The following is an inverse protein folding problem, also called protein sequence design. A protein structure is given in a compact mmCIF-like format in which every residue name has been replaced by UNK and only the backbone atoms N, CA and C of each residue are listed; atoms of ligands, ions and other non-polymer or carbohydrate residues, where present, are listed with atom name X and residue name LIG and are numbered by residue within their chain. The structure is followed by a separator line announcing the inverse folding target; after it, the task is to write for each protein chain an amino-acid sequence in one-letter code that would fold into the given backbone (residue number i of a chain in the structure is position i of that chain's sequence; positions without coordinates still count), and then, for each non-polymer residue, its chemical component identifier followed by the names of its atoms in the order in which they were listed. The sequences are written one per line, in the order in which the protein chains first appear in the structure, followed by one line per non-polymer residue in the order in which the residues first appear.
data_IF_082054043388
#
_entry.id   IF_082054043388
#
_cell.length_a   1.000
_cell.length_b   1.000
_cell.length_c   1.000
_cell.angle_alpha   90.00
_cell.angle_beta   90.00
_cell.angle_gamma   90.00
#
_symmetry.space_group_name_H-M   'P 1'
#
loop_
_entity.id
_entity.type
_entity.pdbx_description
1 polymer ?
#
# COMPACT_ATOMS: atom_id res chain seq x y z
N UNK A 1 -21.16 7.62 3.75
CA UNK A 1 -20.19 8.43 3.74
C UNK A 1 -19.02 8.67 4.96
N UNK A 2 -18.18 7.84 5.08
CA UNK A 2 -17.04 8.82 6.84
C UNK A 2 -17.18 9.84 6.30
N UNK A 3 -17.42 11.08 6.86
CA UNK A 3 -17.10 12.19 6.77
C UNK A 3 -14.82 12.39 7.50
N UNK A 4 -14.58 13.56 6.85
CA UNK A 4 -12.98 13.53 6.84
C UNK A 4 -12.81 14.25 8.58
N UNK A 5 -11.79 13.29 9.57
CA UNK A 5 -12.04 14.02 10.96
C UNK A 5 -10.79 15.32 10.48
N UNK A 6 -10.12 16.53 11.76
CA UNK A 6 -10.22 17.68 11.68
C UNK A 6 -8.47 16.55 11.95
N UNK A 7 -7.81 15.84 11.61
CA UNK A 7 -6.80 15.44 11.71
C UNK A 7 -6.33 15.03 10.14
N UNK A 8 -7.34 14.34 9.20
CA UNK A 8 -7.11 13.87 7.98
C UNK A 8 -7.03 15.51 6.91
N UNK A 9 -8.36 16.62 7.69
CA UNK A 9 -8.37 17.75 6.97
C UNK A 9 -7.20 18.43 6.39
N UNK A 10 -6.50 18.34 8.04
CA UNK A 10 -4.85 18.98 8.11
C UNK A 10 -4.08 18.65 7.07
N UNK A 11 -4.01 16.84 7.83
CA UNK A 11 -2.80 15.68 6.73
C UNK A 11 -3.14 16.38 5.60
N UNK A 12 -4.38 16.63 4.85
CA UNK A 12 -4.56 16.61 2.90
C UNK A 12 -4.80 17.38 2.51
N UNK A 13 -4.55 18.54 3.54
CA UNK A 13 -5.25 20.18 3.06
C UNK A 13 -4.66 20.59 1.53
N UNK A 14 -3.34 20.14 1.50
CA UNK A 14 -3.17 20.28 -0.10
C UNK A 14 -3.46 19.91 -1.13
N UNK A 15 -4.08 18.69 -0.73
CA UNK A 15 -4.40 18.06 -2.17
C UNK A 15 -6.30 18.30 -2.02
N UNK A 16 -6.67 18.62 -0.64
CA UNK A 16 -7.86 19.03 -0.71
C UNK A 16 -8.60 20.34 -1.47
N UNK A 17 -7.15 21.09 -1.71
CA UNK A 17 -7.22 22.07 -2.42
C UNK A 17 -7.55 21.99 -4.34
N UNK A 18 -6.87 20.32 -4.19
CA UNK A 18 -7.19 20.45 -6.03
C UNK A 18 -8.43 19.64 -6.38
N UNK A 19 -8.64 18.80 -5.44
CA UNK A 19 -10.04 17.60 -5.87
C UNK A 19 -10.91 17.80 -5.26
N UNK A 20 -10.43 18.87 -3.94
CA UNK A 20 -12.28 18.63 -2.68
C UNK A 20 -12.10 17.88 -1.89
N UNK A 21 -13.00 18.10 -0.80
CA UNK A 21 -13.33 17.15 0.53
C UNK A 21 -13.91 15.91 -0.39
N UNK A 22 -14.57 16.28 -0.96
CA UNK A 22 -15.47 14.90 -1.28
C UNK A 22 -14.82 14.13 -2.68
N UNK A 23 -13.39 14.71 -3.19
CA UNK A 23 -12.58 13.96 -3.97
C UNK A 23 -11.39 12.79 -2.67
N UNK A 24 -11.59 13.68 -1.51
CA UNK A 24 -10.64 12.89 -0.40
C UNK A 24 -11.39 11.76 0.35
N UNK A 25 -12.76 12.19 0.38
CA UNK A 25 -13.71 10.86 1.22
C UNK A 25 -13.81 10.03 0.09
N UNK A 26 -13.81 10.05 -0.98
CA UNK A 26 -13.33 8.91 -2.21
C UNK A 26 -12.35 8.49 -2.02
N UNK A 27 -11.17 8.87 -1.63
CA UNK A 27 -10.05 8.21 -1.47
C UNK A 27 -9.99 7.06 0.00
N UNK A 28 -10.21 7.96 1.03
CA UNK A 28 -10.31 7.38 2.37
C UNK A 28 -11.55 5.96 2.34
N UNK A 29 -12.76 6.14 1.29
CA UNK A 29 -13.58 4.86 1.53
C UNK A 29 -13.16 4.03 0.04
N UNK A 30 -12.20 4.27 -0.35
CA UNK A 30 -11.19 3.16 -0.97
C UNK A 30 -10.52 1.81 -0.98
N UNK A 31 -10.67 0.83 -1.18
CA UNK A 31 -9.89 -0.44 -1.21
C UNK A 31 -9.18 -0.58 -2.55
N UNK A 32 -7.91 -0.88 -2.07
CA UNK A 32 -6.91 -1.20 -3.25
C UNK A 32 -6.11 -2.52 -2.32
N UNK A 33 -5.90 -3.11 -3.82
CA UNK A 33 -5.12 -4.66 -3.38
C UNK A 33 -3.67 -4.07 -4.54
N UNK A 34 -2.33 -4.63 -3.75
CA UNK A 34 -1.22 -4.31 -4.64
C UNK A 34 -0.79 -5.59 -4.77
N UNK A 35 -0.62 -6.26 -5.58
CA UNK A 35 0.18 -7.79 -6.07
C UNK A 35 2.14 -7.25 -6.15
N UNK A 36 2.71 -7.48 -5.39
CA UNK A 36 4.06 -7.41 -5.67
C UNK A 36 4.65 -6.38 -4.86
N UNK A 37 5.56 -6.30 -4.12
CA UNK A 37 6.32 -5.53 -3.36
C UNK A 37 8.14 -4.91 -3.46
N UNK A 38 7.83 -5.26 -5.21
CA UNK A 38 9.58 -4.86 -5.61
C UNK A 38 9.36 -3.12 -5.78
N UNK A 39 10.09 -2.86 -7.18
CA UNK A 39 10.49 -1.09 -7.11
C UNK A 39 9.37 -0.69 -7.40
N UNK A 40 8.26 -1.43 -8.12
CA UNK A 40 6.51 -0.70 -8.57
C UNK A 40 6.24 -0.59 -7.31
N UNK A 41 5.92 -1.84 -6.78
CA UNK A 41 4.73 -1.93 -5.47
C UNK A 41 5.34 -0.84 -4.41
N UNK A 42 6.51 -0.64 -4.36
CA UNK A 42 6.97 -0.09 -3.04
C UNK A 42 6.69 1.42 -3.42
N UNK A 43 6.74 2.04 -4.84
CA UNK A 43 6.17 3.20 -5.03
C UNK A 43 4.91 3.42 -5.22
N UNK A 44 4.16 2.54 -5.36
CA UNK A 44 2.36 2.95 -5.60
C UNK A 44 2.44 2.90 -4.03
N UNK A 45 2.35 1.69 -3.45
CA UNK A 45 1.89 1.51 -1.58
C UNK A 45 2.23 3.04 -1.02
N UNK A 46 3.61 3.61 -1.09
CA UNK A 46 3.98 5.12 -0.52
C UNK A 46 2.88 5.89 -0.81
N UNK A 47 2.91 6.06 -1.75
CA UNK A 47 2.16 7.78 -2.64
C UNK A 47 0.20 7.06 -2.47
N UNK A 48 0.15 5.83 -2.37
CA UNK A 48 -1.63 5.48 -2.12
C UNK A 48 -2.04 5.85 -0.50
N UNK A 49 -0.84 5.18 0.29
CA UNK A 49 -0.49 5.57 1.71
C UNK A 49 -1.07 7.35 2.38
N UNK A 50 -0.22 8.02 1.62
CA UNK A 50 -0.06 9.26 1.80
C UNK A 50 -0.82 10.05 1.27
N UNK A 51 -1.32 9.83 -0.03
CA UNK A 51 -2.94 10.16 -0.90
C UNK A 51 -3.60 10.19 0.18
N UNK A 52 -3.97 9.10 1.46
CA UNK A 52 -5.10 8.41 2.03
C UNK A 52 -6.10 7.20 1.60
N UNK A 53 -5.38 6.39 0.85
CA UNK A 53 -6.47 5.28 -0.02
C UNK A 53 -6.78 4.60 1.58
N UNK A 54 -8.06 4.50 1.79
CA UNK A 54 -8.41 4.16 3.82
C UNK A 54 -7.77 2.89 3.89
N UNK A 55 -7.69 1.91 2.66
CA UNK A 55 -7.55 0.54 2.88
C UNK A 55 -6.40 -0.05 1.66
N UNK A 56 -5.48 -0.50 2.37
CA UNK A 56 -4.63 -0.83 1.19
C UNK A 56 -4.02 -2.85 1.96
N UNK A 57 -4.54 -3.27 0.91
CA UNK A 57 -3.78 -4.89 0.71
C UNK A 57 -2.72 -4.73 0.37
N UNK A 58 -1.41 -5.71 0.63
CA UNK A 58 -0.14 -5.69 0.19
C UNK A 58 0.11 -7.06 0.06
N UNK A 59 0.53 -7.61 -0.67
CA UNK A 59 0.62 -9.17 -1.30
C UNK A 59 1.76 -9.42 -1.82
N UNK A 60 2.75 -10.05 -1.08
CA UNK A 60 4.17 -10.44 -1.53
C UNK A 60 4.59 -11.84 -0.70
N UNK A 61 5.55 -12.70 -1.51
CA UNK A 61 6.32 -13.78 -1.27
C UNK A 61 7.17 -14.06 -1.05
N UNK A 62 8.20 -13.01 -1.43
CA UNK A 62 9.61 -12.95 -0.98
C UNK A 62 10.17 -11.53 0.21
N UNK A 63 11.32 -12.37 0.22
CA UNK A 63 12.21 -11.09 1.36
C UNK A 63 13.04 -10.19 1.06
N UNK A 64 12.94 -9.71 1.53
CA UNK A 64 14.45 -8.09 1.52
C UNK A 64 15.74 -8.68 1.22
N UNK A 65 16.31 -8.05 -0.05
CA UNK A 65 17.86 -8.74 0.15
C UNK A 65 18.84 -7.42 -0.40
N UNK A 66 19.88 -7.43 -0.25
CA UNK A 66 20.50 -6.53 -0.42
C UNK A 66 20.63 -5.59 -1.77
N UNK A 67 20.35 -6.28 -2.99
CA UNK A 67 20.57 -6.00 -4.16
C UNK A 67 19.22 -5.38 -4.32
N UNK A 68 18.16 -5.33 -3.51
CA UNK A 68 16.68 -4.85 -3.66
C UNK A 68 16.57 -3.68 -3.32
N UNK A 69 17.98 -2.80 -1.91
CA UNK A 69 17.93 -1.61 -2.09
C UNK A 69 17.81 -0.37 -2.87
N UNK A 70 18.21 -0.58 -3.97
CA UNK A 70 18.50 0.09 -4.67
C UNK A 70 17.15 0.55 -5.39
N UNK A 71 16.57 -0.51 -5.36
CA UNK A 71 14.98 0.30 -6.02
C UNK A 71 13.36 -0.02 -5.09
N UNK A 72 13.72 -0.64 -4.18
CA UNK A 72 12.73 -1.33 -3.07
C UNK A 72 12.48 -0.04 -2.20
N UNK A 73 12.15 0.94 -2.63
CA UNK A 73 12.12 2.34 -1.02
C UNK A 73 11.74 2.12 -0.03
N UNK A 74 10.73 1.15 0.25
CA UNK A 74 10.03 0.91 1.55
C UNK A 74 10.85 0.00 2.67
N UNK A 75 12.24 -0.92 1.79
CA UNK A 75 12.62 -1.78 2.62
C UNK A 75 14.09 -1.10 2.77
N UNK A 76 14.60 -1.17 4.06
CA UNK A 76 15.87 -0.27 4.43
C UNK A 76 16.96 -1.82 4.98
N UNK A 77 18.14 -1.09 4.81
CA UNK A 77 19.24 -2.06 5.26
C UNK A 77 18.14 -3.61 6.75
N UNK A 78 18.33 -2.50 7.76
CA UNK A 78 17.68 -3.79 8.57
C UNK A 78 16.54 -4.18 8.38
N UNK A 79 16.47 -4.61 7.14
CA UNK A 79 14.97 -4.83 6.77
C UNK A 79 15.94 -6.63 6.62
N UNK A 80 16.97 -6.61 5.77
CA UNK A 80 17.46 -7.75 4.73
C UNK A 80 17.03 -8.75 5.71
N UNK A 81 16.23 -10.02 4.66
CA UNK A 81 15.66 -11.23 5.22
C UNK A 81 14.25 -11.18 5.79
N UNK A 82 13.80 -10.18 6.26
CA UNK A 82 12.41 -9.77 6.61
C UNK A 82 11.64 -10.47 5.47
N UNK A 83 10.28 -10.57 5.55
CA UNK A 83 9.35 -10.79 4.75
C UNK A 83 9.36 -9.12 4.24
N UNK A 84 8.78 -9.10 2.60
CA UNK A 84 8.43 -7.56 2.23
C UNK A 84 7.42 -6.54 2.75
N UNK A 85 6.41 -7.91 2.57
CA UNK A 85 5.01 -7.38 3.58
C UNK A 85 4.86 -6.86 4.43
N UNK A 86 6.16 -7.35 5.77
CA UNK A 86 6.11 -7.00 7.12
C UNK A 86 6.95 -5.75 7.03
N UNK A 87 8.19 -5.95 6.08
CA UNK A 87 8.81 -4.60 6.01
C UNK A 87 8.03 -3.29 5.91
N UNK A 88 7.09 -3.55 4.91
CA UNK A 88 6.54 -2.68 4.03
C UNK A 88 5.16 -2.14 4.86
N UNK A 89 4.45 -2.97 5.64
CA UNK A 89 3.40 -2.71 6.42
C UNK A 89 4.32 -1.66 7.77
N UNK A 90 5.21 -1.91 8.42
CA UNK A 90 5.82 -0.83 9.40
C UNK A 90 6.06 0.27 8.95
N UNK A 91 6.52 0.47 7.50
CA UNK A 91 6.70 1.92 7.20
C UNK A 91 5.97 2.84 6.79
N UNK A 92 4.30 1.84 6.01
CA UNK A 92 3.73 2.67 6.05
C UNK A 92 2.77 2.89 6.69
N UNK A 93 2.40 2.07 7.83
CA UNK A 93 1.76 2.16 9.27
C UNK A 93 2.30 3.90 10.00
N UNK A 94 3.80 3.40 9.75
CA UNK A 94 4.58 4.72 10.06
C UNK A 94 4.48 6.10 9.51
N UNK A 95 4.32 5.88 8.34
CA UNK A 95 3.73 7.33 7.18
C UNK A 95 2.18 7.94 7.28
N UNK A 96 1.40 7.05 7.46
CA UNK A 96 0.07 7.60 7.67
C UNK A 96 -0.96 6.10 8.69
N UNK A 97 -0.64 6.56 9.97
CA UNK A 97 -1.41 5.48 10.72
C UNK A 97 -2.94 5.01 10.69
N UNK A 98 -3.33 6.52 10.07
CA UNK A 98 -5.09 6.39 9.90
C UNK A 98 -5.12 5.65 8.69
N UNK A 99 -4.58 4.56 7.81
CA UNK A 99 -4.81 3.94 6.75
C UNK A 99 -4.71 2.11 7.30
N UNK A 100 -5.83 1.42 6.85
CA UNK A 100 -6.20 0.53 6.99
C UNK A 100 -4.81 -0.65 6.26
N UNK A 101 -3.91 -1.10 6.64
CA UNK A 101 -3.04 -1.74 6.24
C UNK A 101 -3.32 -3.62 6.34
N UNK A 102 -3.49 -4.35 5.17
CA UNK A 102 -3.10 -5.54 6.00
C UNK A 102 -2.33 -6.38 4.35
N UNK A 103 -1.76 -7.05 5.79
CA UNK A 103 -0.37 -7.31 5.15
C UNK A 103 -0.59 -9.40 4.71
N UNK A 104 -0.16 -9.57 3.59
CA UNK A 104 -0.36 -10.99 3.56
C UNK A 104 1.21 -11.57 2.36
N UNK A 105 1.88 -12.48 3.37
CA UNK A 105 2.64 -13.31 2.74
C UNK A 105 2.38 -14.30 2.81
N UNK A 106 2.58 -14.10 1.30
CA UNK A 106 2.48 -15.41 0.36
C UNK A 106 2.43 -15.63 -1.23
N UNK A 107 2.93 -16.37 -1.86
CA UNK A 107 2.87 -16.54 -3.36
C UNK A 107 1.32 -16.09 -4.31
N UNK A 108 1.22 -15.20 -4.68
CA UNK A 108 -0.15 -15.46 -5.78
C UNK A 108 0.42 -16.56 -6.62
N UNK A 109 -0.74 -17.25 -7.26
CA UNK A 109 -1.13 -18.09 -8.27
C UNK A 109 -2.20 -17.99 -8.89
N UNK A 110 -2.34 -18.39 -9.95
CA UNK A 110 -3.76 -18.58 -10.93
C UNK A 110 -5.06 -19.31 -9.93
N UNK A 111 -4.63 -19.95 -8.67
CA UNK A 111 -5.34 -20.91 -8.11
C UNK A 111 -5.79 -20.24 -7.03
N UNK A 112 -5.29 -18.83 -6.49
CA UNK A 112 -5.37 -18.16 -4.82
C UNK A 112 -5.65 -16.71 -5.45
N UNK A 113 -5.30 -16.12 -6.42
CA UNK A 113 -5.43 -14.57 -6.84
C UNK A 113 -6.85 -14.38 -6.01
N UNK A 114 -7.90 -14.56 -6.80
CA UNK A 114 -9.37 -14.24 -6.47
C UNK A 114 -9.82 -14.48 -4.96
N UNK A 115 -9.32 -15.07 -4.11
CA UNK A 115 -9.73 -15.05 -2.70
C UNK A 115 -8.14 -14.17 -1.74
N UNK A 116 -7.23 -14.28 -2.59
CA UNK A 116 -6.55 -13.06 -1.78
C UNK A 116 -6.69 -11.97 -2.00
N UNK A 117 -6.64 -11.39 -3.28
CA UNK A 117 -7.16 -9.94 -3.67
C UNK A 117 -8.65 -9.97 -2.88
N UNK A 118 -9.73 -10.55 -2.88
CA UNK A 118 -10.91 -10.82 -2.44
C UNK A 118 -11.73 -9.56 -2.79
N UNK A 119 -12.50 -8.63 -1.99
CA UNK A 119 -13.47 -7.10 -2.48
C UNK A 119 -12.53 -6.09 -2.14
N UNK A 120 -12.28 -5.70 -3.34
CA UNK A 120 -11.64 -4.37 -3.17
C UNK A 120 -11.98 -3.65 -4.41
N UNK A 121 -11.86 -2.45 -4.49
CA UNK A 121 -12.50 -1.47 -5.45
C UNK A 121 -11.27 -1.12 -7.34
N UNK A 122 -9.76 -1.90 -6.90
CA UNK A 122 -8.95 -1.24 -7.62
C UNK A 122 -7.65 -2.61 -7.09
N UNK A 123 -7.47 -3.24 -8.22
CA UNK A 123 -5.74 -4.45 -8.50
C UNK A 123 -5.19 -3.35 -9.06
N UNK A 124 -4.18 -3.38 -8.49
CA UNK A 124 -2.80 -3.27 -8.73
C UNK A 124 -1.44 -4.39 -8.99
N UNK A 125 -1.61 -4.65 -10.27
CA UNK A 125 -0.57 -5.32 -10.45
C UNK A 125 0.85 -5.10 -10.68
N UNK A 126 1.74 -5.14 -9.67
CA UNK A 126 3.31 -4.74 -9.67
C UNK A 126 4.46 -5.73 -9.53
N UNK A 127 4.05 -7.00 -9.98
CA UNK A 127 4.90 -8.13 -10.29
C UNK A 127 5.20 -8.10 -11.20
N UNK A 128 6.66 -8.66 -11.36
CA UNK A 128 7.83 -8.53 -12.56
C UNK A 128 8.16 -10.33 -12.85
N UNK A 129 7.08 -10.83 -12.74
CA UNK A 129 6.88 -12.15 -13.38
C UNK A 129 6.23 -12.35 -14.89
N UNK A 130 6.85 -12.26 -16.35
CA UNK A 130 6.23 -12.52 -17.39
C UNK A 130 5.85 -13.81 -18.12
#
# INVERSE_FOLDING_TARGET
MLSLSQKELERYGRQILIFGERGQEKLKNTKVAILGLGGLGSAIAYYLVAAGVGYIKIIDGDRVELDNLNRQILHWTPDIGKNKTESAEEKLKKLNPEIKIEAIHGRITRENVSKLVGDVDIILDALDNF
#
